data_IF_800480715704
#
_entry.id   IF_800480715704
#
_cell.length_a   1.000
_cell.length_b   1.000
_cell.length_c   1.000
_cell.angle_alpha   90.00
_cell.angle_beta   90.00
_cell.angle_gamma   90.00
#
_symmetry.space_group_name_H-M   'P 1'
#
loop_
_entity.id
_entity.type
_entity.pdbx_description
1 polymer ?
#
# COMPACT_ATOMS: atom_id res chain seq x y z
N UNK A 1 2.69 13.29 0.11
CA UNK A 1 1.69 13.22 0.65
C UNK A 1 1.57 12.02 1.55
N UNK A 2 1.97 12.20 3.15
CA UNK A 2 1.81 10.82 4.24
C UNK A 2 0.37 10.92 5.11
N UNK A 3 -1.09 10.72 4.01
CA UNK A 3 -1.92 10.47 4.51
C UNK A 3 -2.95 9.24 4.23
N UNK A 4 -2.19 8.56 4.03
CA UNK A 4 -2.90 6.96 2.85
C UNK A 4 -2.87 6.67 4.15
N UNK A 5 -3.67 5.48 4.60
CA UNK A 5 -3.87 3.62 4.97
C UNK A 5 -3.24 2.97 3.61
N UNK A 6 -1.95 2.52 4.07
CA UNK A 6 -0.71 1.68 3.67
C UNK A 6 -0.67 -0.02 4.13
N UNK A 7 -0.85 -0.81 3.49
CA UNK A 7 -0.24 -2.07 4.07
C UNK A 7 0.68 -2.99 3.12
N UNK A 8 1.62 -3.56 3.49
CA UNK A 8 2.06 -4.72 2.76
C UNK A 8 1.14 -5.67 2.84
N UNK A 9 1.00 -6.43 1.51
CA UNK A 9 0.31 -7.73 1.13
C UNK A 9 1.18 -8.51 0.02
N UNK A 10 1.36 -9.69 0.18
CA UNK A 10 1.64 -10.39 -1.12
C UNK A 10 0.79 -10.98 -2.13
N UNK A 11 0.68 -10.93 -3.06
CA UNK A 11 -0.35 -10.89 -4.46
C UNK A 11 0.15 -12.07 -5.09
N UNK A 12 -0.87 -12.80 -5.79
CA UNK A 12 -0.63 -13.47 -6.47
C UNK A 12 0.08 -12.58 -7.84
N UNK A 13 0.53 -12.78 -8.93
CA UNK A 13 1.75 -12.72 -10.36
C UNK A 13 0.79 -11.71 -11.14
N UNK A 14 -0.52 -12.39 -11.27
CA UNK A 14 -1.70 -11.78 -12.09
C UNK A 14 -2.29 -10.70 -11.71
N UNK A 15 -2.25 -10.44 -9.94
CA UNK A 15 -2.79 -9.33 -9.86
C UNK A 15 -1.64 -8.19 -9.11
N UNK A 16 -0.35 -8.21 -9.54
CA UNK A 16 0.42 -7.86 -8.82
C UNK A 16 0.91 -6.42 -9.42
N UNK A 17 0.17 -6.31 -10.58
CA UNK A 17 0.81 -5.31 -11.29
C UNK A 17 0.45 -3.33 -10.74
N UNK A 18 1.27 -2.59 -10.20
CA UNK A 18 1.13 -1.36 -10.08
C UNK A 18 -0.40 -1.10 -10.57
N UNK A 19 -1.31 0.11 -9.88
CA UNK A 19 -2.58 0.62 -10.30
C UNK A 19 -3.44 -0.16 -10.57
N UNK A 20 -3.38 -1.67 -10.12
CA UNK A 20 -4.70 -2.82 -9.95
C UNK A 20 -5.67 -2.21 -8.77
N UNK A 21 -6.92 -2.64 -9.05
CA UNK A 21 -8.01 -2.20 -7.44
C UNK A 21 -8.24 -3.92 -7.34
N UNK A 22 -7.59 -3.75 -5.99
CA UNK A 22 -8.44 -4.91 -5.75
C UNK A 22 -9.68 -4.88 -4.36
N UNK A 23 -10.27 -5.92 -4.06
CA UNK A 23 -10.50 -5.59 -2.51
C UNK A 23 -9.92 -6.37 -1.17
N UNK A 24 -10.02 -5.95 -0.36
CA UNK A 24 -9.15 -6.17 1.28
C UNK A 24 -10.59 -5.93 1.81
N UNK A 25 -10.37 -7.35 2.51
CA UNK A 25 -11.42 -7.53 3.94
C UNK A 25 -10.27 -7.04 4.84
N UNK A 26 -11.10 -6.17 6.06
CA UNK A 26 -10.19 -5.51 7.18
C UNK A 26 -11.29 -6.06 8.26
N UNK A 27 -10.91 -6.83 9.34
CA UNK A 27 -12.11 -6.71 10.53
C UNK A 27 -11.17 -6.09 11.53
N UNK A 28 -12.54 -5.17 12.01
CA UNK A 28 -12.29 -4.11 13.22
C UNK A 28 -13.35 -4.75 14.29
N UNK A 29 -12.86 -4.94 15.28
CA UNK A 29 -13.78 -5.11 16.63
C UNK A 29 -15.03 -6.10 16.09
N UNK A 30 -14.39 -7.71 15.58
CA UNK A 30 -15.13 -8.33 15.20
C UNK A 30 -15.97 -7.84 13.78
N UNK A 31 -16.23 -6.86 13.26
CA UNK A 31 -16.55 -6.35 12.31
C UNK A 31 -15.90 -6.56 10.78
N UNK A 32 -16.25 -7.39 9.94
CA UNK A 32 -15.95 -7.40 8.64
C UNK A 32 -16.39 -6.35 7.59
N UNK A 33 -15.11 -5.44 7.23
CA UNK A 33 -15.63 -4.19 6.12
C UNK A 33 -14.81 -4.74 5.18
N UNK A 34 -14.74 -4.42 3.95
CA UNK A 34 -14.60 -4.62 2.60
C UNK A 34 -13.51 -3.00 2.16
N UNK A 35 -12.60 -3.00 1.77
CA UNK A 35 -12.30 -2.06 1.60
C UNK A 35 -11.32 -2.27 -0.04
N UNK A 36 -11.74 -1.11 -0.69
CA UNK A 36 -10.99 -0.95 -1.93
C UNK A 36 -9.51 -0.45 -2.11
N UNK A 37 -8.22 -1.36 -2.51
CA UNK A 37 -7.14 -1.25 -2.32
C UNK A 37 -6.66 -0.64 -4.28
N UNK A 38 -5.80 -0.19 -4.16
CA UNK A 38 -4.98 -0.51 -5.27
C UNK A 38 -3.51 -0.65 -4.93
N UNK A 39 -2.74 -1.32 -5.97
CA UNK A 39 -1.42 -1.66 -5.50
C UNK A 39 -0.40 -0.92 -6.09
N UNK A 40 0.47 -0.76 -5.22
CA UNK A 40 1.15 0.71 -5.10
C UNK A 40 2.83 0.25 -5.14
N UNK A 41 3.57 1.08 -5.76
CA UNK A 41 4.93 0.99 -5.96
C UNK A 41 5.83 0.94 -4.34
N UNK A 42 6.64 0.14 -4.69
CA UNK A 42 7.41 0.26 -3.09
C UNK A 42 8.81 1.40 -3.82
N UNK A 43 9.41 2.08 -3.48
CA UNK A 43 8.99 2.49 -1.84
C UNK A 43 7.78 3.75 -1.91
N UNK A 44 6.28 3.25 -1.23
CA UNK A 44 5.23 3.89 -1.25
C UNK A 44 5.25 5.84 -0.79
N UNK A 45 6.68 6.12 -0.29
CA UNK A 45 7.68 7.20 0.31
C UNK A 45 9.40 7.55 0.52
N UNK A 46 9.09 7.80 -0.48
CA UNK A 46 10.50 8.50 -0.50
C UNK A 46 10.64 9.86 -1.12
N UNK A 47 10.88 10.72 0.23
CA UNK A 47 11.46 12.80 -0.05
C UNK A 47 12.99 12.42 0.00
N UNK A 48 13.21 12.99 -1.36
CA UNK A 48 14.67 13.75 -1.02
C UNK A 48 15.68 13.89 0.26
N UNK A 49 15.02 14.12 1.51
CA UNK A 49 16.09 14.11 2.36
C UNK A 49 16.68 12.49 3.07
N UNK A 50 15.35 11.60 2.95
CA UNK A 50 15.63 10.36 2.85
C UNK A 50 17.27 9.73 2.18
N UNK A 51 17.65 10.42 1.08
CA UNK A 51 18.26 9.65 0.16
C UNK A 51 19.21 10.66 -0.15
N UNK A 52 19.67 11.55 0.95
CA UNK A 52 20.82 12.51 0.52
C UNK A 52 22.04 12.12 1.43
N UNK A 53 23.04 12.16 0.94
CA UNK A 53 24.28 11.97 1.63
C UNK A 53 24.59 13.01 2.39
N UNK A 54 25.07 12.57 3.85
CA UNK A 54 25.19 13.80 4.55
C UNK A 54 26.75 14.68 4.20
N UNK A 55 26.54 15.65 4.38
CA UNK A 55 27.55 16.45 4.01
C UNK A 55 28.39 16.79 5.54
#
# INVERSE_FOLDING_TARGET
TLKKMIALASLDTEHSKPGTDLQMEITIEAIRLKANVKVGTLPFFNPARKTATPV
#
